data_IF_075025642033
#
_entry.id   IF_075025642033
#
_cell.length_a   1.000
_cell.length_b   1.000
_cell.length_c   1.000
_cell.angle_alpha   90.00
_cell.angle_beta   90.00
_cell.angle_gamma   90.00
#
_symmetry.space_group_name_H-M   'P 1'
#
loop_
_entity.id
_entity.type
_entity.pdbx_description
1 polymer ?
#
# COMPACT_ATOMS: atom_id res chain seq x y z
N UNK A 1 14.90 -4.78 -6.05
CA UNK A 1 13.49 -5.77 -5.87
C UNK A 1 12.38 -5.54 -4.97
N UNK A 2 12.59 -4.64 -3.83
CA UNK A 2 11.53 -4.09 -3.67
C UNK A 2 10.89 -2.90 -4.16
N UNK A 3 11.56 -2.25 -4.84
CA UNK A 3 10.50 -1.28 -5.59
C UNK A 3 9.67 -1.90 -6.62
N UNK A 4 10.52 -2.89 -7.32
CA UNK A 4 9.67 -3.84 -8.15
C UNK A 4 8.08 -4.19 -7.89
N UNK A 5 8.25 -4.67 -6.32
CA UNK A 5 6.89 -5.43 -5.70
C UNK A 5 6.24 -4.51 -5.27
N UNK A 6 6.57 -3.29 -4.84
CA UNK A 6 5.46 -2.12 -4.81
C UNK A 6 4.97 -1.60 -5.69
N UNK A 7 5.63 -1.68 -6.95
CA UNK A 7 5.00 -1.04 -8.39
C UNK A 7 3.99 -2.16 -8.82
N UNK A 8 4.54 -3.59 -9.01
CA UNK A 8 3.76 -5.23 -9.45
C UNK A 8 2.34 -4.62 -8.44
N UNK A 9 2.26 -4.22 -7.13
CA UNK A 9 1.42 -4.23 -6.18
C UNK A 9 0.38 -2.71 -6.99
N UNK A 10 0.76 -1.47 -6.89
CA UNK A 10 0.51 -0.60 -7.36
C UNK A 10 -0.46 -1.31 -8.06
N UNK A 11 -0.28 -1.59 -9.56
CA UNK A 11 -0.99 -1.99 -10.59
C UNK A 11 -2.20 -2.94 -10.01
N UNK A 12 -1.75 -3.97 -9.55
CA UNK A 12 -2.61 -5.04 -8.71
C UNK A 12 -3.72 -4.50 -8.21
N UNK A 13 -3.75 -3.18 -7.23
CA UNK A 13 -4.36 -2.57 -6.61
C UNK A 13 -5.62 -1.81 -7.11
N UNK A 14 -5.09 -1.26 -8.86
CA UNK A 14 -5.81 -0.80 -9.25
C UNK A 14 -6.68 -1.17 -9.70
N UNK A 15 -6.48 -2.53 -10.25
CA UNK A 15 -6.98 -3.61 -10.85
C UNK A 15 -7.50 -4.37 -10.71
N UNK A 16 -7.91 -4.63 -9.02
CA UNK A 16 -8.40 -5.11 -7.91
C UNK A 16 -9.82 -4.08 -7.08
N UNK A 17 -9.21 -2.85 -7.45
CA UNK A 17 -10.39 -1.97 -6.61
C UNK A 17 -10.17 -2.07 -5.12
N UNK A 18 -8.86 -2.38 -4.71
CA UNK A 18 -8.68 -2.39 -3.35
C UNK A 18 -8.35 -1.24 -2.25
N UNK A 19 -8.54 -0.55 -1.52
CA UNK A 19 -8.41 -0.01 -0.67
C UNK A 19 -6.64 0.24 -0.18
N UNK A 20 -6.22 1.18 -0.11
CA UNK A 20 -5.40 1.33 0.77
C UNK A 20 -4.98 0.53 2.10
N UNK A 21 -6.14 0.86 2.84
CA UNK A 21 -6.29 -0.23 4.45
C UNK A 21 -6.29 -1.85 4.13
N UNK A 22 -7.20 -1.86 2.94
CA UNK A 22 -7.22 -3.51 3.14
C UNK A 22 -5.82 -4.05 2.60
N UNK A 23 -4.63 -3.52 1.68
CA UNK A 23 -3.86 -3.34 1.30
C UNK A 23 -2.57 -3.90 2.37
N UNK A 24 -2.83 -2.77 3.02
CA UNK A 24 -1.97 -2.85 4.28
C UNK A 24 -1.96 -4.20 5.38
N UNK A 25 -3.57 -4.33 5.29
CA UNK A 25 -3.89 -5.46 6.07
C UNK A 25 -3.18 -7.17 5.72
N UNK A 26 -3.49 -7.32 4.15
CA UNK A 26 -3.08 -8.27 3.17
C UNK A 26 -1.68 -8.12 3.28
N UNK A 27 -1.06 -7.54 3.53
CA UNK A 27 0.51 -7.23 2.89
C UNK A 27 1.60 -7.07 4.14
N UNK A 28 0.57 -6.87 5.24
CA UNK A 28 1.94 -6.93 7.03
C UNK A 28 1.53 -7.85 7.83
N UNK A 29 1.70 -7.81 8.77
CA UNK A 29 2.07 -8.35 10.15
C UNK A 29 1.52 -9.90 9.82
N UNK A 30 0.46 -9.96 9.07
CA UNK A 30 -0.10 -11.28 8.67
C UNK A 30 0.14 -12.41 7.88
N UNK A 31 1.72 -11.43 6.61
CA UNK A 31 2.59 -12.18 5.92
C UNK A 31 4.05 -12.52 6.42
N UNK A 32 4.16 -11.99 7.82
CA UNK A 32 4.67 -11.95 8.26
C UNK A 32 6.35 -10.57 8.20
N UNK A 33 5.55 -9.52 7.66
CA UNK A 33 6.13 -8.63 7.30
C UNK A 33 5.91 -7.19 8.49
N UNK A 34 6.64 -6.32 8.44
CA UNK A 34 6.12 -4.89 9.67
C UNK A 34 5.28 -4.57 9.17
N UNK A 35 4.73 -4.57 10.50
CA UNK A 35 3.27 -3.22 10.51
C UNK A 35 3.13 -1.87 9.62
N UNK A 36 4.16 -1.35 9.46
CA UNK A 36 4.37 -0.58 8.20
C UNK A 36 3.68 -1.13 6.72
N UNK A 37 3.65 -2.71 6.41
CA UNK A 37 3.32 -3.47 5.38
C UNK A 37 3.80 -2.71 4.14
N UNK A 38 2.23 -2.17 2.99
CA UNK A 38 3.44 -1.48 1.93
C UNK A 38 3.00 0.26 2.16
N UNK A 39 1.65 0.65 1.68
CA UNK A 39 1.70 2.00 1.59
C UNK A 39 2.45 2.83 2.68
N UNK A 40 1.91 2.23 3.92
CA UNK A 40 2.88 3.17 5.19
C UNK A 40 4.22 2.92 4.76
N UNK A 41 4.52 2.12 4.52
CA UNK A 41 6.14 2.26 4.15
C UNK A 41 6.43 2.65 2.65
N UNK A 42 5.69 3.37 2.02
CA UNK A 42 5.86 4.21 0.55
C UNK A 42 5.65 5.56 1.46
N UNK A 43 4.98 5.70 2.28
CA UNK A 43 4.74 7.21 3.18
C UNK A 43 6.14 7.55 3.90
N UNK A 44 6.48 6.15 4.59
CA UNK A 44 8.05 6.63 5.16
C UNK A 44 8.92 6.97 4.41
N UNK A 45 9.31 6.27 3.42
CA UNK A 45 10.23 6.44 2.36
C UNK A 45 10.35 7.51 1.76
N UNK A 46 8.84 8.12 1.55
CA UNK A 46 8.59 9.05 0.51
C UNK A 46 8.47 8.67 -1.53
N UNK A 47 7.15 9.43 -1.25
CA UNK A 47 6.32 9.17 -3.14
C UNK A 47 7.55 9.28 -3.90
N UNK A 48 8.24 10.54 -3.72
CA UNK A 48 9.60 10.87 -4.41
C UNK A 48 10.85 10.16 -4.89
N UNK A 49 10.99 9.73 -3.58
CA UNK A 49 12.19 8.77 -3.76
C UNK A 49 12.00 7.59 -4.62
N UNK A 50 10.25 6.96 -4.11
CA UNK A 50 10.36 5.66 -4.76
C UNK A 50 9.90 6.24 -6.04
N UNK A 51 9.75 7.11 -7.12
CA UNK A 51 9.52 7.59 -8.48
C UNK A 51 10.73 7.32 -8.58
N UNK A 52 11.82 7.86 -8.29
CA UNK A 52 13.31 8.29 -8.65
C UNK A 52 13.77 6.99 -9.09
N UNK A 53 13.74 5.95 -7.78
CA UNK A 53 14.43 4.43 -8.08
C UNK A 53 13.44 4.25 -8.88
N UNK A 54 12.12 4.07 -9.41
CA UNK A 54 11.33 3.74 -10.29
C UNK A 54 11.67 3.90 -11.88
N UNK A 55 11.55 5.18 -11.80
CA UNK A 55 12.30 5.71 -13.25
C UNK A 55 13.68 5.33 -13.59
N UNK A 56 14.56 5.31 -12.46
CA UNK A 56 16.23 5.28 -12.58
C UNK A 56 16.15 3.11 -12.95
N UNK A 57 14.92 2.46 -12.90
CA UNK A 57 15.17 1.07 -12.99
C UNK A 57 14.70 1.05 -14.62
N UNK A 58 13.68 1.74 -14.64
CA UNK A 58 13.34 1.92 -16.31
C UNK A 58 13.62 2.12 -17.30
N UNK A 59 14.97 3.33 -17.27
CA UNK A 59 15.85 3.69 -17.87
C UNK A 59 17.21 2.89 -18.13
N UNK A 60 17.43 1.98 -16.80
CA UNK A 60 18.99 1.27 -16.81
C UNK A 60 18.53 0.22 -17.27
N UNK A 61 17.38 -0.73 -17.11
CA UNK A 61 16.85 -1.93 -17.64
C UNK A 61 15.64 -1.84 -19.19
N UNK A 62 16.64 -1.40 -20.04
CA UNK A 62 15.81 -1.68 -21.56
C UNK A 62 15.62 -2.66 -21.54
N UNK A 63 15.98 -3.90 -21.63
CA UNK A 63 15.80 -5.00 -21.75
C UNK A 63 14.59 -5.76 -20.53
N UNK A 64 14.25 -4.97 -19.56
CA UNK A 64 13.92 -6.16 -18.60
C UNK A 64 12.24 -6.37 -19.28
N UNK A 65 11.72 -8.36 -19.22
CA UNK A 65 10.56 -8.45 -19.52
C UNK A 65 9.57 -7.64 -18.95
N UNK A 66 9.13 -7.49 -17.90
CA UNK A 66 8.60 -6.84 -17.14
C UNK A 66 8.83 -5.39 -16.83
N UNK A 67 9.55 -4.61 -17.42
CA UNK A 67 9.39 -3.48 -17.91
C UNK A 67 8.34 -2.50 -17.47
N UNK A 68 7.49 -2.24 -17.84
CA UNK A 68 5.95 -2.08 -17.91
C UNK A 68 5.70 -1.86 -16.36
N UNK A 69 6.14 -2.99 -16.05
CA UNK A 69 5.74 -2.61 -13.66
C UNK A 69 6.30 -1.34 -13.24
N UNK A 70 7.34 -0.81 -14.37
CA UNK A 70 8.48 0.50 -13.65
C UNK A 70 7.18 1.78 -14.11
N UNK A 71 6.21 1.39 -14.79
CA UNK A 71 5.70 2.67 -15.13
C UNK A 71 4.94 3.10 -14.16
N UNK A 72 5.08 4.12 -13.57
CA UNK A 72 4.38 5.12 -12.74
C UNK A 72 2.96 4.96 -12.76
N UNK A 73 1.83 4.50 -11.70
CA UNK A 73 0.53 4.91 -11.61
C UNK A 73 0.30 5.70 -11.61
N UNK A 74 -0.86 6.87 -12.38
CA UNK A 74 -2.07 7.76 -12.86
C UNK A 74 -1.90 8.56 -11.51
N UNK A 75 -2.27 7.88 -10.18
CA UNK A 75 -2.48 7.93 -8.83
C UNK A 75 -1.69 8.43 -7.93
N UNK A 76 -0.31 7.90 -8.55
CA UNK A 76 1.15 8.31 -7.85
C UNK A 76 1.35 9.60 -8.42
N UNK A 77 1.48 10.04 -9.82
CA UNK A 77 1.87 10.78 -10.45
C UNK A 77 0.49 12.33 -9.97
N UNK A 78 -0.67 12.19 -9.42
CA UNK A 78 -1.42 13.24 -9.03
C UNK A 78 -1.18 13.05 -7.77
N UNK A 79 -0.70 12.18 -7.14
CA UNK A 79 -0.14 12.84 -5.63
C UNK A 79 1.17 13.02 -5.26
N UNK A 80 2.04 13.16 -5.89
CA UNK A 80 3.23 13.79 -6.36
C UNK A 80 2.91 15.48 -7.03
N UNK A 81 1.93 15.64 -7.86
CA UNK A 81 1.48 16.84 -8.02
C UNK A 81 1.16 17.59 -7.20
N UNK A 82 0.40 17.36 -5.92
CA UNK A 82 -0.41 17.55 -4.88
C UNK A 82 0.43 17.97 -3.93
N UNK A 83 2.03 17.51 -3.96
CA UNK A 83 2.92 17.46 -2.62
C UNK A 83 2.67 16.20 -2.07
N UNK A 84 2.02 15.42 -2.17
CA UNK A 84 1.09 14.34 -0.60
C UNK A 84 2.41 13.27 -1.20
N UNK A 85 3.51 13.65 -0.41
CA UNK A 85 4.99 12.96 -0.50
C UNK A 85 5.27 11.98 0.38
N UNK A 86 4.17 11.69 1.80
CA UNK A 86 3.83 10.78 2.80
C UNK A 86 4.30 11.73 3.80
N UNK A 87 5.07 10.61 5.00
CA UNK A 87 5.44 11.18 6.09
C UNK A 87 6.00 12.77 6.17
N UNK A 88 6.84 12.81 5.59
CA UNK A 88 7.53 13.64 5.20
C UNK A 88 7.00 15.54 4.77
N UNK A 89 5.97 15.13 3.98
CA UNK A 89 4.95 16.56 4.18
C UNK A 89 3.69 16.03 4.79
N UNK A 90 3.49 15.50 5.65
CA UNK A 90 2.51 15.32 6.44
C UNK A 90 1.18 14.61 6.01
N UNK A 91 1.04 14.33 4.37
CA UNK A 91 0.35 13.37 4.18
C UNK A 91 0.54 13.02 2.97
N UNK A 92 -0.24 11.48 2.78
CA UNK A 92 0.41 10.31 1.78
C UNK A 92 -0.43 9.62 0.95
N UNK A 93 0.10 8.45 1.62
CA UNK A 93 -1.67 7.56 1.65
C UNK A 93 -2.17 6.97 3.02
N UNK A 94 -1.50 7.90 3.99
CA UNK A 94 -2.33 8.05 5.24
C UNK A 94 -2.12 9.55 5.68
N UNK A 95 -2.95 10.10 6.00
CA UNK A 95 -2.94 11.57 6.60
C UNK A 95 -3.64 11.18 8.48
N UNK A 96 -2.53 12.29 9.21
CA UNK A 96 -2.94 12.39 10.20
C UNK A 96 -3.58 13.49 10.46
N UNK A 97 -4.88 13.17 11.40
CA UNK A 97 -5.63 14.58 11.49
C UNK A 97 -6.08 14.46 13.03
N UNK A 98 -6.59 15.58 13.30
CA UNK A 98 -7.52 16.00 14.86
C UNK A 98 -9.25 15.59 14.61
N UNK A 99 -9.88 15.04 15.25
CA UNK A 99 -11.24 14.75 15.07
C UNK A 99 -11.71 16.20 15.98
N UNK A 100 -12.88 16.43 15.78
CA UNK A 100 -13.47 17.46 16.55
C UNK A 100 -13.43 17.19 18.40
N UNK A 101 -13.12 16.40 18.80
CA UNK A 101 -12.65 15.86 20.19
C UNK A 101 -10.79 16.41 20.32
N UNK A 102 -10.66 16.64 19.39
CA UNK A 102 -9.10 16.98 19.41
C UNK A 102 -7.93 15.36 19.54
N UNK A 103 -8.65 14.14 19.30
CA UNK A 103 -8.17 12.79 19.16
C UNK A 103 -7.14 12.56 18.18
N UNK A 104 -6.39 11.95 18.18
CA UNK A 104 -5.61 11.60 16.71
C UNK A 104 -6.36 10.61 16.02
N UNK A 105 -6.92 11.05 14.71
CA UNK A 105 -7.00 9.83 13.87
C UNK A 105 -6.20 9.95 12.10
N UNK A 106 -5.95 8.73 11.98
CA UNK A 106 -5.96 8.65 10.52
C UNK A 106 -6.35 8.31 9.82
N UNK A 107 -6.74 9.39 8.99
CA UNK A 107 -7.25 8.98 7.62
C UNK A 107 -6.48 8.10 6.63
N UNK A 108 -7.24 7.29 5.61
CA UNK A 108 -6.76 6.94 4.51
C UNK A 108 -6.98 7.66 2.78
N UNK A 109 -6.08 7.66 1.91
CA UNK A 109 -6.53 7.90 0.93
C UNK A 109 -7.40 6.95 0.02
N UNK A 110 -8.41 7.32 -0.41
CA UNK A 110 -9.08 6.57 -1.25
C UNK A 110 -8.78 7.47 -2.51
N UNK A 111 -7.87 5.82 -3.66
CA UNK A 111 -7.72 5.96 -4.75
C UNK A 111 -8.47 6.11 -6.21
N UNK A 112 -9.82 6.14 -5.78
CA UNK A 112 -10.91 6.33 -6.88
C UNK A 112 -11.46 8.01 -6.67
N UNK A 113 -11.56 8.48 -5.64
CA UNK A 113 -12.01 9.65 -5.44
C UNK A 113 -10.94 10.81 -5.05
N UNK A 114 -9.88 10.30 -4.85
CA UNK A 114 -8.91 10.92 -4.34
C UNK A 114 -9.10 11.63 -2.97
N UNK A 115 -9.58 11.73 -1.98
CA UNK A 115 -10.36 11.84 -0.90
C UNK A 115 -9.82 11.18 0.25
N UNK A 116 -9.45 11.36 1.59
CA UNK A 116 -8.88 11.18 2.46
C UNK A 116 -10.11 10.81 3.30
N UNK A 117 -10.57 9.32 3.62
CA UNK A 117 -11.39 8.90 4.46
C UNK A 117 -10.94 8.34 5.09
N UNK A 118 -12.29 7.43 6.59
CA UNK A 118 -11.92 6.99 7.40
C UNK A 118 -11.47 5.94 7.11
N UNK A 119 -10.25 5.26 7.76
CA UNK A 119 -10.27 3.56 7.45
C UNK A 119 -11.02 2.64 8.19
N UNK A 120 -11.83 2.53 7.67
CA UNK A 120 -13.08 0.81 7.68
C UNK A 120 -12.15 0.61 8.74
N UNK A 121 -13.34 -0.58 9.03
CA UNK A 121 -12.37 -2.15 9.49
C UNK A 121 -12.72 -3.40 8.43
N UNK A 122 -11.23 -3.49 8.25
CA UNK A 122 -11.45 -4.69 7.20
C UNK A 122 -11.85 -6.22 7.36
N UNK A 123 -12.77 -6.49 7.23
CA UNK A 123 -13.09 -7.57 7.61
C UNK A 123 -13.19 -8.77 6.55
N UNK A 124 -12.19 -9.35 6.10
CA UNK A 124 -11.72 -10.37 5.76
C UNK A 124 -12.14 -11.98 6.08
N UNK A 125 -12.93 -13.02 6.42
CA UNK A 125 -13.03 -13.66 7.24
C UNK A 125 -11.75 -15.20 7.38
N UNK A 126 -10.92 -15.22 6.28
CA UNK A 126 -9.47 -15.79 6.12
C UNK A 126 -8.63 -14.98 6.87
N UNK A 127 -8.57 -13.54 7.14
CA UNK A 127 -7.66 -12.70 7.82
C UNK A 127 -8.15 -13.06 9.70
N UNK A 128 -9.04 -13.11 9.94
CA UNK A 128 -9.90 -13.55 10.98
C UNK A 128 -9.53 -14.66 11.91
N UNK A 129 -9.39 -15.74 11.07
CA UNK A 129 -8.35 -17.45 11.24
C UNK A 129 -7.30 -17.26 10.88
N UNK A 130 -6.37 -16.79 10.34
CA UNK A 130 -5.04 -16.54 9.86
C UNK A 130 -4.14 -16.21 11.39
N UNK A 131 -5.09 -15.01 11.74
CA UNK A 131 -4.51 -14.36 12.60
C UNK A 131 -4.56 -15.27 14.40
N UNK A 132 -5.32 -15.81 14.20
CA UNK A 132 -5.10 -17.06 15.32
C UNK A 132 -4.15 -18.31 15.14
N UNK A 133 -3.70 -18.21 13.83
CA UNK A 133 -2.52 -19.44 14.07
C UNK A 133 -0.94 -18.78 14.39
N UNK A 134 -0.03 -18.45 15.13
CA UNK A 134 1.13 -18.40 15.21
C UNK A 134 2.48 -18.84 14.26
N UNK A 135 2.41 -20.13 13.79
CA UNK A 135 3.10 -20.31 12.82
C UNK A 135 2.93 -19.71 11.29
N UNK A 136 3.86 -19.27 10.73
CA UNK A 136 3.47 -18.06 9.25
C UNK A 136 3.37 -19.19 8.53
N UNK A 137 3.79 -20.51 8.75
CA UNK A 137 3.85 -21.64 7.49
C UNK A 137 2.33 -21.76 7.74
N UNK A 138 1.51 -22.13 8.31
CA UNK A 138 0.01 -22.33 8.73
C UNK A 138 -0.26 -21.79 8.19
N UNK A 139 -0.15 -20.20 8.67
CA UNK A 139 -1.07 -18.65 8.27
C UNK A 139 -1.51 -18.13 6.52
N UNK A 140 0.13 -19.16 6.32
CA UNK A 140 0.08 -18.88 4.86
C UNK A 140 -0.58 -19.31 4.00
N UNK A 141 -0.66 -20.65 4.50
CA UNK A 141 -1.44 -21.90 3.61
C UNK A 141 -3.45 -21.43 4.00
N UNK A 142 -3.64 -20.73 5.23
CA UNK A 142 -4.89 -20.52 5.44
C UNK A 142 -4.95 -19.38 4.48
N UNK A 143 -4.10 -18.66 4.13
CA UNK A 143 -4.52 -17.36 3.36
C UNK A 143 -4.63 -17.72 1.77
N UNK A 144 -3.75 -18.13 1.46
CA UNK A 144 -3.89 -18.51 -0.02
C UNK A 144 -4.88 -19.71 -0.51
N UNK A 145 -5.31 -20.57 1.02
CA UNK A 145 -6.94 -21.37 0.66
C UNK A 145 -7.84 -20.64 0.62
N UNK A 146 -7.89 -19.55 1.52
CA UNK A 146 -9.54 -18.37 1.51
C UNK A 146 -9.76 -18.06 0.26
N UNK A 147 -11.27 -18.39 0.37
CA UNK A 147 -11.93 -18.09 -0.93
C UNK A 147 -12.76 -16.41 -1.22
N UNK A 148 -12.25 -16.01 -0.10
CA UNK A 148 -13.52 -14.50 0.82
C UNK A 148 -12.83 -13.43 -0.23
N UNK A 149 -11.85 -13.43 -1.16
CA UNK A 149 -10.73 -12.26 -2.24
C UNK A 149 -11.44 -12.61 -3.24
#
# INVERSE_FOLDING_TARGET
MGVYAIQDLFHTVQKMNLSVGEVDKLTGPIMGRPKSATFRTCDVVGLDTLVHVANGLKDNCPNDERKAVFQIPEFVTKMLENGWLGSKSGQGFYKKTKDENGKKQILQLDLSSFEYVQSSKVNFSTLAIAKQEDSLTERTKILFGGKDA
#
